data_IF_912283952821
#
_entry.id   IF_912283952821
#
_cell.length_a   1.000
_cell.length_b   1.000
_cell.length_c   1.000
_cell.angle_alpha   90.00
_cell.angle_beta   90.00
_cell.angle_gamma   90.00
#
_symmetry.space_group_name_H-M   'P 1'
#
loop_
_entity.id
_entity.type
_entity.pdbx_description
1 polymer ?
#
# COMPACT_ATOMS: atom_id res chain seq x y z
N UNK A 1 -26.20 40.68 18.58
CA UNK A 1 -24.72 41.08 18.79
C UNK A 1 -24.37 40.18 17.64
N UNK A 2 -24.28 40.65 16.46
CA UNK A 2 -22.94 41.22 15.84
C UNK A 2 -21.81 40.27 16.05
N UNK A 3 -20.94 39.88 15.00
CA UNK A 3 -20.56 40.17 14.14
C UNK A 3 -19.80 39.19 12.91
N UNK A 4 -19.77 39.17 11.51
CA UNK A 4 -19.39 38.32 10.91
C UNK A 4 -17.96 38.54 10.88
N UNK A 5 -16.43 37.79 10.85
CA UNK A 5 -15.24 37.97 10.42
C UNK A 5 -15.29 36.74 9.37
N UNK A 6 -14.77 37.90 8.47
CA UNK A 6 -14.08 37.18 7.22
C UNK A 6 -12.31 38.21 7.27
N UNK A 7 -11.43 37.73 7.52
CA UNK A 7 -9.87 38.75 6.94
C UNK A 7 -9.25 37.28 6.19
N UNK A 8 -8.75 37.46 5.02
CA UNK A 8 -8.29 37.20 3.68
C UNK A 8 -7.05 37.13 4.75
N UNK A 9 -6.11 35.60 4.04
CA UNK A 9 -5.07 35.54 4.20
C UNK A 9 -3.88 35.89 3.01
N UNK A 10 -3.00 36.99 2.90
CA UNK A 10 -2.31 37.90 2.04
C UNK A 10 -1.22 36.98 1.85
N UNK A 11 -1.34 36.73 0.47
CA UNK A 11 -0.09 36.36 -0.17
C UNK A 11 1.02 37.66 -0.10
N UNK A 12 2.00 37.21 0.20
CA UNK A 12 3.42 37.78 -0.14
C UNK A 12 4.89 37.02 0.17
N UNK A 13 5.60 36.60 -1.10
CA UNK A 13 6.62 36.40 -1.34
C UNK A 13 7.61 37.06 -1.05
N UNK A 14 8.72 36.83 -1.64
CA UNK A 14 10.77 36.82 -1.74
C UNK A 14 11.33 36.59 -0.30
N UNK A 15 12.26 36.19 -0.20
CA UNK A 15 13.80 36.47 -1.14
C UNK A 15 14.55 35.07 -1.83
N UNK A 16 14.74 35.42 -2.85
CA UNK A 16 15.91 34.76 -3.70
C UNK A 16 17.66 35.08 -3.06
N UNK A 17 18.56 34.36 -3.11
CA UNK A 17 19.79 34.60 -2.55
C UNK A 17 21.07 34.17 -3.51
N UNK A 18 21.44 34.83 -4.24
CA UNK A 18 22.41 34.39 -5.48
C UNK A 18 23.77 35.09 -5.22
N UNK A 19 24.90 34.28 -5.02
CA UNK A 19 26.21 35.24 -5.08
C UNK A 19 27.08 33.66 -5.34
N UNK A 20 27.67 33.24 -6.14
CA UNK A 20 28.75 33.84 -7.15
C UNK A 20 30.22 33.83 -6.73
N UNK A 21 30.58 32.04 -7.37
CA UNK A 21 31.70 32.07 -7.34
C UNK A 21 33.39 32.87 -7.35
N UNK A 22 34.49 32.24 -6.36
CA UNK A 22 35.73 32.72 -6.34
C UNK A 22 36.89 31.52 -7.52
N UNK A 23 37.08 31.50 -8.06
CA UNK A 23 38.23 30.68 -9.06
C UNK A 23 39.84 30.62 -8.60
N UNK A 24 40.18 29.57 -7.89
CA UNK A 24 41.31 29.30 -7.69
C UNK A 24 42.24 27.73 -8.97
N UNK A 25 43.12 28.66 -9.99
CA UNK A 25 43.36 27.82 -10.87
C UNK A 25 44.61 26.97 -10.33
N UNK A 26 44.79 26.10 -9.67
CA UNK A 26 45.81 24.49 -9.42
C UNK A 26 46.14 23.85 -10.21
N UNK A 27 47.31 23.98 -11.25
CA UNK A 27 47.37 22.70 -12.36
C UNK A 27 48.27 21.46 -11.82
N UNK A 28 48.01 20.62 -11.32
CA UNK A 28 48.92 19.15 -10.61
C UNK A 28 48.32 18.29 -12.06
N UNK A 29 49.69 17.35 -11.99
CA UNK A 29 49.59 16.14 -13.54
C UNK A 29 49.40 15.17 -13.20
N UNK A 30 48.05 14.47 -14.26
CA UNK A 30 47.89 13.24 -13.78
C UNK A 30 48.38 12.00 -13.26
N UNK A 31 47.81 10.93 -13.11
CA UNK A 31 47.98 9.94 -12.77
C UNK A 31 47.31 9.18 -11.97
N UNK A 32 45.84 8.29 -12.37
CA UNK A 32 45.14 7.04 -11.66
C UNK A 32 44.71 7.36 -10.21
N UNK A 33 43.08 6.64 -10.36
CA UNK A 33 42.34 6.58 -9.70
C UNK A 33 41.19 7.48 -9.05
N UNK A 34 40.41 7.70 -10.51
CA UNK A 34 39.40 7.75 -9.90
C UNK A 34 38.06 7.11 -10.38
N UNK A 35 38.72 5.73 -9.93
CA UNK A 35 37.28 4.45 -9.84
C UNK A 35 36.24 5.54 -9.79
N UNK A 36 35.56 6.11 -10.51
CA UNK A 36 34.05 6.69 -9.70
C UNK A 36 33.31 5.41 -9.88
N UNK A 37 33.18 5.11 -8.24
CA UNK A 37 31.75 4.32 -8.32
C UNK A 37 30.76 5.05 -8.52
N UNK A 38 30.03 4.84 -9.76
CA UNK A 38 28.58 5.26 -9.66
C UNK A 38 28.35 4.62 -8.62
N UNK A 39 27.88 5.79 -7.48
CA UNK A 39 27.03 5.60 -6.85
C UNK A 39 25.70 5.05 -7.73
N UNK A 40 25.13 3.94 -7.99
CA UNK A 40 23.98 3.48 -8.43
C UNK A 40 22.92 4.24 -7.57
N UNK A 41 21.89 5.39 -7.51
CA UNK A 41 21.00 6.10 -7.22
C UNK A 41 20.08 4.69 -6.51
N UNK A 42 20.08 4.69 -5.49
CA UNK A 42 19.16 3.80 -4.50
C UNK A 42 17.65 3.17 -5.69
N UNK A 43 17.65 2.38 -6.13
CA UNK A 43 16.25 2.32 -6.77
C UNK A 43 15.38 2.40 -6.08
N UNK A 44 14.31 2.78 -7.49
CA UNK A 44 12.96 3.61 -6.77
C UNK A 44 12.24 2.36 -5.66
N UNK A 45 11.98 2.68 -4.89
CA UNK A 45 11.38 1.97 -3.92
C UNK A 45 9.59 1.46 -4.68
N UNK A 46 9.33 0.60 -4.23
CA UNK A 46 8.07 0.01 -5.25
C UNK A 46 7.21 0.73 -4.87
N UNK A 47 6.93 1.50 -3.92
CA UNK A 47 5.73 2.57 -3.39
C UNK A 47 5.94 3.43 -4.46
N UNK A 48 7.09 4.16 -4.99
CA UNK A 48 7.43 5.13 -5.96
C UNK A 48 7.03 4.92 -7.30
N UNK A 49 7.56 3.38 -7.40
CA UNK A 49 6.79 3.00 -8.90
C UNK A 49 5.50 2.68 -8.93
N UNK A 50 5.08 2.12 -7.99
CA UNK A 50 3.27 2.16 -8.36
C UNK A 50 2.77 3.59 -8.23
N UNK A 51 3.31 4.47 -7.92
CA UNK A 51 2.40 6.06 -8.01
C UNK A 51 2.47 6.51 -6.89
N UNK A 52 2.89 6.07 -5.60
CA UNK A 52 2.71 6.61 -4.69
C UNK A 52 1.07 6.26 -3.92
N UNK A 53 0.95 6.73 -2.62
CA UNK A 53 -0.44 6.73 -1.89
C UNK A 53 -1.49 7.34 -2.65
N UNK A 54 -1.77 7.66 -3.60
CA UNK A 54 -3.02 8.06 -4.45
C UNK A 54 -3.11 7.27 -5.73
N UNK A 55 -2.01 6.66 -6.19
CA UNK A 55 -2.30 5.70 -7.06
C UNK A 55 -2.81 4.39 -6.14
N UNK A 56 -1.97 3.82 -5.45
CA UNK A 56 -2.20 2.46 -4.54
C UNK A 56 -3.26 3.15 -3.76
N UNK A 57 -3.98 4.24 -3.26
CA UNK A 57 -5.58 3.72 -2.97
C UNK A 57 -6.73 3.83 -4.38
N UNK A 58 -6.06 4.04 -5.08
CA UNK A 58 -7.22 4.25 -6.79
C UNK A 58 -7.58 2.70 -6.86
N UNK A 59 -6.51 1.84 -6.70
CA UNK A 59 -6.00 0.22 -6.85
C UNK A 59 -7.05 -0.19 -5.56
N UNK A 60 -6.79 -0.38 -4.71
CA UNK A 60 -7.11 -0.41 -3.11
C UNK A 60 -8.92 -0.46 -3.29
N UNK A 61 -9.58 0.83 -3.79
CA UNK A 61 -11.05 0.99 -3.59
C UNK A 61 -11.30 0.29 -4.30
N UNK A 62 -10.81 0.07 -5.90
CA UNK A 62 -11.42 -0.84 -7.23
C UNK A 62 -11.47 -2.19 -6.30
N UNK A 63 -10.31 -2.54 -5.96
CA UNK A 63 -10.35 -4.23 -5.27
C UNK A 63 -11.01 -4.59 -4.50
N UNK A 64 -11.12 -3.33 -3.21
CA UNK A 64 -11.85 -3.85 -2.41
C UNK A 64 -13.64 -3.80 -3.01
N UNK A 65 -13.72 -3.33 -3.64
CA UNK A 65 -15.15 -3.17 -4.33
C UNK A 65 -15.66 -4.42 -5.01
N UNK A 66 -14.55 -4.57 -5.98
CA UNK A 66 -14.38 -6.04 -6.63
C UNK A 66 -14.58 -7.47 -5.45
N UNK A 67 -13.71 -7.36 -4.66
CA UNK A 67 -13.77 -8.39 -3.78
C UNK A 67 -15.29 -8.86 -3.22
N UNK A 68 -16.12 -6.98 -2.75
CA UNK A 68 -17.10 -7.38 -2.31
C UNK A 68 -18.57 -8.05 -3.34
N UNK A 69 -18.32 -7.95 -4.59
CA UNK A 69 -19.08 -8.21 -6.10
C UNK A 69 -18.37 -9.60 -6.44
N UNK A 70 -17.45 -10.41 -5.55
CA UNK A 70 -16.87 -12.00 -6.18
C UNK A 70 -17.97 -12.64 -5.44
N UNK A 71 -18.15 -13.91 -6.31
CA UNK A 71 -18.93 -14.92 -6.58
C UNK A 71 -18.79 -15.90 -5.32
N UNK A 72 -16.89 -15.71 -5.18
CA UNK A 72 -16.91 -16.80 -4.55
C UNK A 72 -16.23 -16.03 -3.01
N UNK A 73 -15.79 -15.59 -2.74
CA UNK A 73 -15.26 -14.43 -1.52
C UNK A 73 -16.26 -13.30 -1.51
N UNK A 74 -17.07 -12.90 -1.82
CA UNK A 74 -17.95 -11.65 -1.73
C UNK A 74 -19.31 -12.32 -1.35
N UNK A 75 -20.60 -10.87 -1.71
CA UNK A 75 -21.50 -11.24 -1.01
C UNK A 75 -22.15 -12.83 -0.99
N UNK A 76 -21.68 -13.58 -2.95
CA UNK A 76 -22.43 -14.78 -2.61
C UNK A 76 -21.82 -15.73 -2.14
N UNK A 77 -20.78 -15.77 -1.05
CA UNK A 77 -19.42 -16.68 -0.97
C UNK A 77 -20.31 -17.77 -0.26
N UNK A 78 -20.22 -18.73 -0.54
CA UNK A 78 -20.80 -20.62 0.04
C UNK A 78 -20.55 -19.89 1.55
N UNK A 79 -18.73 -19.74 2.42
CA UNK A 79 -17.79 -19.45 3.31
C UNK A 79 -19.43 -18.53 4.06
N UNK A 80 -20.15 -18.79 5.16
CA UNK A 80 -21.34 -17.96 5.72
C UNK A 80 -20.35 -16.64 6.41
N UNK A 81 -19.26 -16.90 7.16
CA UNK A 81 -18.58 -16.05 7.66
C UNK A 81 -18.25 -14.93 6.80
N UNK A 82 -17.66 -14.77 5.50
CA UNK A 82 -17.36 -14.05 4.71
C UNK A 82 -18.68 -13.52 4.18
N UNK A 83 -19.46 -14.11 3.96
CA UNK A 83 -20.91 -13.60 3.34
C UNK A 83 -21.86 -12.59 4.61
N UNK A 84 -21.70 -12.61 5.13
CA UNK A 84 -22.07 -12.03 6.73
C UNK A 84 -21.27 -10.45 6.66
N UNK A 85 -19.92 -10.92 6.73
CA UNK A 85 -19.36 -9.63 6.29
C UNK A 85 -19.36 -8.48 5.01
N UNK A 86 -19.70 -9.26 4.38
CA UNK A 86 -19.96 -8.20 2.91
C UNK A 86 -21.67 -8.10 2.94
N UNK A 87 -22.60 -8.66 3.48
CA UNK A 87 -24.07 -8.13 3.63
C UNK A 87 -24.00 -7.30 4.56
N UNK A 88 -23.60 -7.41 5.63
CA UNK A 88 -23.92 -6.73 6.52
C UNK A 88 -23.30 -6.06 7.56
N UNK A 89 -22.00 -5.64 7.01
CA UNK A 89 -20.51 -4.91 8.04
C UNK A 89 -20.12 -4.15 6.84
N UNK A 90 -21.11 -3.78 5.63
CA UNK A 90 -20.23 -2.72 4.47
C UNK A 90 -20.41 -1.32 4.67
N UNK A 91 -20.75 -0.91 5.43
CA UNK A 91 -20.44 0.40 6.62
C UNK A 91 -19.19 0.57 6.96
N UNK A 92 -18.33 -0.55 7.47
CA UNK A 92 -17.05 -0.59 7.75
C UNK A 92 -15.89 -0.84 6.67
N UNK A 93 -16.59 -0.92 4.96
CA UNK A 93 -15.64 -0.84 4.06
C UNK A 93 -14.89 0.44 3.70
N UNK A 94 -15.31 2.00 4.17
CA UNK A 94 -13.78 2.71 3.80
C UNK A 94 -13.07 2.54 4.73
N UNK A 95 -13.22 2.29 6.08
CA UNK A 95 -12.26 1.50 7.06
C UNK A 95 -11.23 1.02 6.65
N UNK A 96 -11.52 -0.66 5.92
CA UNK A 96 -11.08 -1.71 5.38
C UNK A 96 -10.22 -0.69 4.21
N UNK A 97 -10.79 -0.22 3.39
CA UNK A 97 -9.77 0.58 1.96
C UNK A 97 -8.81 1.22 2.37
N UNK A 98 -8.76 2.02 3.53
CA UNK A 98 -7.54 2.70 4.30
C UNK A 98 -6.82 2.11 4.63
N UNK A 99 -6.99 1.01 5.88
CA UNK A 99 -6.03 -0.03 6.23
C UNK A 99 -5.58 -0.86 5.59
N UNK A 100 -5.73 -1.49 4.33
CA UNK A 100 -5.48 -1.92 2.95
C UNK A 100 -4.15 -1.09 2.28
N UNK A 101 -4.69 0.14 2.36
CA UNK A 101 -4.05 1.35 1.37
C UNK A 101 -2.88 1.34 2.20
N UNK A 102 -2.40 1.56 3.62
CA UNK A 102 -2.07 2.05 4.65
C UNK A 102 -0.76 0.52 4.58
N UNK A 103 -1.40 -0.87 4.55
CA UNK A 103 -0.56 -1.72 4.56
C UNK A 103 0.01 -1.85 2.94
N UNK A 104 -0.37 -1.52 1.98
CA UNK A 104 0.63 -1.85 0.27
C UNK A 104 1.49 -0.48 0.79
N UNK A 105 1.06 0.90 1.06
CA UNK A 105 2.25 1.49 0.93
C UNK A 105 3.47 1.37 2.04
N UNK A 106 3.41 0.69 3.16
CA UNK A 106 4.45 0.43 4.11
C UNK A 106 5.25 -0.93 3.36
N UNK A 107 4.74 -1.99 3.25
CA UNK A 107 5.42 -3.30 2.32
C UNK A 107 6.08 -2.61 1.14
N UNK A 108 5.33 -1.55 0.65
CA UNK A 108 6.30 -1.40 -1.02
C UNK A 108 7.26 -0.38 -0.70
N UNK A 109 7.56 -0.03 1.31
CA UNK A 109 8.64 1.05 1.04
C UNK A 109 8.50 1.93 1.21
N UNK A 110 7.14 2.51 1.07
CA UNK A 110 6.54 3.85 1.28
C UNK A 110 6.77 4.29 2.84
N UNK A 111 6.24 5.72 3.08
CA UNK A 111 6.19 6.85 4.12
C UNK A 111 5.06 6.08 5.00
N UNK A 112 4.51 5.73 4.72
CA UNK A 112 2.97 5.46 5.79
C UNK A 112 3.38 3.73 6.14
N UNK A 113 3.37 4.06 7.65
CA UNK A 113 3.51 2.79 7.93
C UNK A 113 2.06 1.98 8.30
N UNK A 114 1.92 0.42 8.48
CA UNK A 114 0.97 -0.05 9.13
C UNK A 114 0.99 0.26 10.49
N UNK A 115 -0.07 -0.30 10.92
CA UNK A 115 -0.36 -0.22 12.61
C UNK A 115 -1.66 -1.00 12.31
N UNK A 116 -1.48 -2.19 13.39
CA UNK A 116 -2.53 -3.12 13.29
C UNK A 116 -3.70 -2.48 14.65
N UNK A 117 -4.81 -2.48 14.31
CA UNK A 117 -5.92 -2.11 15.13
C UNK A 117 -5.78 -2.98 16.49
N UNK A 118 -5.72 -3.83 16.24
CA UNK A 118 -5.38 -5.37 17.30
C UNK A 118 -4.23 -5.91 17.54
N UNK A 119 -3.38 -5.92 18.35
CA UNK A 119 -2.62 -6.34 18.67
C UNK A 119 -2.54 -8.13 18.28
N UNK A 120 -1.53 -8.72 17.47
CA UNK A 120 -1.19 -10.19 17.38
C UNK A 120 0.11 -11.03 17.42
N UNK A 121 0.07 -12.02 16.86
CA UNK A 121 1.73 -12.42 16.90
C UNK A 121 2.73 -11.88 16.15
N UNK A 122 2.17 -11.45 15.03
CA UNK A 122 3.20 -10.21 13.86
C UNK A 122 2.35 -8.93 14.28
N UNK A 123 3.35 -8.02 13.64
CA UNK A 123 3.39 -6.54 14.16
C UNK A 123 2.05 -6.46 12.95
N UNK A 124 1.36 -7.05 12.20
CA UNK A 124 0.83 -6.74 11.41
C UNK A 124 -0.96 -7.39 11.64
N UNK A 125 -0.73 -8.15 12.99
CA UNK A 125 -1.74 -8.44 13.70
C UNK A 125 -2.94 -9.73 12.69
N UNK A 126 -2.57 -9.97 11.41
CA UNK A 126 -3.57 -10.57 10.09
C UNK A 126 -4.65 -11.70 10.82
N UNK A 127 -3.50 -12.43 11.41
CA UNK A 127 -4.62 -13.81 12.50
C UNK A 127 -5.99 -13.44 12.97
N UNK A 128 -5.23 -12.34 14.08
CA UNK A 128 -6.53 -11.73 14.73
C UNK A 128 -7.65 -11.05 14.07
N UNK A 129 -7.15 -10.23 13.16
CA UNK A 129 -8.35 -9.77 12.04
C UNK A 129 -8.91 -10.65 10.95
N UNK A 130 -8.44 -11.78 10.73
CA UNK A 130 -8.76 -12.75 9.53
C UNK A 130 -9.59 -13.99 10.58
N UNK A 131 -9.60 -14.04 11.75
CA UNK A 131 -9.59 -15.59 12.42
C UNK A 131 -11.17 -15.51 12.32
N UNK A 132 -11.99 -15.44 12.85
CA UNK A 132 -13.77 -15.33 12.77
C UNK A 132 -14.45 -15.30 11.41
N UNK A 133 -13.50 -14.78 9.86
CA UNK A 133 -13.79 -15.20 8.80
C UNK A 133 -13.52 -16.50 8.23
N UNK A 134 -12.74 -17.28 9.25
CA UNK A 134 -12.90 -18.76 8.36
C UNK A 134 -12.23 -18.77 6.80
N UNK A 135 -11.16 -18.58 6.93
CA UNK A 135 -10.92 -18.04 5.30
C UNK A 135 -9.96 -19.37 4.82
N UNK A 136 -10.56 -19.82 4.07
CA UNK A 136 -9.60 -21.14 3.33
C UNK A 136 -8.68 -20.37 2.77
N UNK A 137 -7.53 -21.80 2.29
CA UNK A 137 -6.40 -21.91 1.23
C UNK A 137 -6.99 -20.94 -0.22
N UNK A 138 -8.00 -21.56 -0.75
CA UNK A 138 -8.64 -21.50 -2.03
C UNK A 138 -9.22 -19.92 -1.88
N UNK A 139 -9.98 -19.53 -1.00
CA UNK A 139 -10.41 -18.62 -0.99
C UNK A 139 -9.56 -17.07 -0.58
N UNK A 140 -8.34 -17.15 -0.09
CA UNK A 140 -7.35 -16.49 0.02
C UNK A 140 -6.78 -16.66 -1.34
N UNK A 141 -6.51 -17.56 -2.35
CA UNK A 141 -6.01 -17.67 -3.41
C UNK A 141 -7.26 -16.89 -4.89
N UNK A 142 -8.19 -16.83 -4.24
CA UNK A 142 -9.50 -15.97 -4.98
C UNK A 142 -9.15 -14.66 -4.91
N UNK A 143 -9.05 -14.43 -3.43
CA UNK A 143 -8.67 -12.80 -3.07
C UNK A 143 -7.23 -12.63 -3.79
N UNK A 144 -6.44 -13.02 -4.22
CA UNK A 144 -4.76 -12.71 -4.98
C UNK A 144 -5.46 -12.62 -5.83
N UNK A 145 -5.97 -13.41 -6.44
CA UNK A 145 -6.90 -13.54 -8.41
C UNK A 145 -7.19 -12.14 -8.67
N UNK A 146 -7.94 -12.10 -7.51
CA UNK A 146 -8.91 -10.48 -7.87
C UNK A 146 -7.91 -9.31 -7.61
N UNK A 147 -7.27 -9.49 -6.75
CA UNK A 147 -6.01 -8.10 -6.74
C UNK A 147 -5.67 -8.56 -8.17
N UNK A 148 -4.38 -9.86 -8.61
CA UNK A 148 -4.33 -9.67 -9.60
C UNK A 148 -4.74 -8.99 -11.07
N UNK A 149 -6.68 -9.75 -11.24
CA UNK A 149 -7.22 -8.59 -12.24
C UNK A 149 -7.24 -7.17 -11.90
N UNK A 150 -7.21 -6.80 -10.88
CA UNK A 150 -7.32 -5.15 -10.64
C UNK A 150 -6.09 -4.37 -10.98
N UNK A 151 -5.06 -5.03 -10.53
CA UNK A 151 -3.41 -4.68 -11.24
C UNK A 151 -3.56 -4.39 -12.60
N UNK A 152 -4.30 -5.57 -13.36
CA UNK A 152 -4.56 -5.84 -14.85
C UNK A 152 -4.98 -4.37 -15.43
N UNK A 153 -6.38 -4.33 -14.29
CA UNK A 153 -7.05 -3.68 -15.24
C UNK A 153 -6.35 -1.75 -14.63
N UNK A 154 -5.54 -1.58 -13.87
CA UNK A 154 -4.75 -0.42 -13.95
C UNK A 154 -3.74 -0.46 -14.62
N UNK A 155 -3.26 -1.08 -15.42
CA UNK A 155 -2.29 -1.70 -16.14
C UNK A 155 -1.01 -1.73 -15.18
N UNK A 156 -0.69 -2.10 -14.44
CA UNK A 156 0.66 -2.12 -13.23
C UNK A 156 1.22 -2.95 -14.14
N UNK A 157 2.71 -2.58 -14.54
CA UNK A 157 3.86 -3.13 -15.25
C UNK A 157 4.04 -4.41 -14.30
N UNK A 158 4.14 -5.92 -15.08
CA UNK A 158 4.51 -6.81 -14.54
C UNK A 158 5.22 -7.63 -13.53
N UNK A 159 6.64 -6.27 -13.21
CA UNK A 159 7.55 -6.26 -11.98
C UNK A 159 6.69 -6.29 -10.87
N UNK A 160 6.33 -4.84 -10.91
CA UNK A 160 5.14 -4.15 -9.87
C UNK A 160 4.36 -5.33 -9.26
N UNK A 161 3.72 -5.79 -10.57
CA UNK A 161 2.60 -6.47 -9.93
C UNK A 161 2.93 -8.06 -9.51
N UNK A 162 4.01 -8.61 -9.81
CA UNK A 162 4.82 -9.49 -9.69
C UNK A 162 4.87 -9.38 -7.92
N UNK A 163 5.59 -8.26 -7.77
CA UNK A 163 6.11 -7.98 -6.42
C UNK A 163 4.77 -7.65 -5.33
N UNK A 164 3.81 -6.99 -6.02
CA UNK A 164 3.06 -6.68 -5.36
C UNK A 164 1.79 -8.08 -4.51
N UNK A 165 1.86 -9.38 -5.70
CA UNK A 165 1.32 -10.29 -5.31
C UNK A 165 1.91 -11.12 -4.64
N UNK A 166 3.31 -11.00 -4.26
CA UNK A 166 4.24 -11.88 -3.73
C UNK A 166 4.17 -11.76 -2.24
N UNK A 167 4.32 -10.04 -2.24
CA UNK A 167 4.05 -9.51 -0.85
C UNK A 167 2.70 -9.30 -0.19
N UNK A 168 1.98 -9.56 -0.81
CA UNK A 168 0.31 -10.48 -0.81
C UNK A 168 0.08 -11.75 -0.47
N UNK A 169 1.02 -12.86 -0.92
CA UNK A 169 0.96 -13.96 -0.77
C UNK A 169 2.02 -14.52 0.61
N UNK A 170 2.78 -13.54 0.95
CA UNK A 170 3.48 -13.72 1.97
C UNK A 170 2.43 -14.08 3.38
N UNK A 171 1.37 -13.56 3.51
CA UNK A 171 0.71 -13.10 4.47
C UNK A 171 -0.72 -14.51 5.12
N UNK A 172 -0.46 -15.97 3.94
CA UNK A 172 -1.39 -16.63 3.48
C UNK A 172 -1.60 -17.33 4.65
N UNK A 173 -0.57 -18.02 5.43
CA UNK A 173 -0.65 -18.51 6.32
C UNK A 173 -1.36 -17.97 7.75
N UNK A 174 -1.17 -16.69 7.96
CA UNK A 174 -1.77 -15.89 9.26
C UNK A 174 -3.32 -15.72 8.73
N UNK A 175 -3.60 -15.19 7.38
CA UNK A 175 -5.00 -15.33 7.04
C UNK A 175 -5.84 -16.38 7.21
N UNK A 176 -5.09 -17.44 7.03
CA UNK A 176 -6.05 -18.69 7.05
C UNK A 176 -6.00 -19.26 8.07
N UNK A 177 -5.21 -18.80 9.13
CA UNK A 177 -4.91 -19.91 10.29
C UNK A 177 -6.32 -20.17 10.97
N UNK A 178 -7.38 -19.28 11.04
CA UNK A 178 -9.12 -19.19 11.45
C UNK A 178 -9.58 -20.40 10.84
N UNK A 179 -9.21 -21.10 9.48
CA UNK A 179 -9.71 -21.88 8.75
C UNK A 179 -9.28 -23.53 9.29
N UNK A 180 -8.10 -23.71 9.89
CA UNK A 180 -7.87 -25.01 10.28
C UNK A 180 -8.66 -25.38 12.12
N UNK A 181 -9.19 -26.48 11.36
CA UNK A 181 -9.73 -26.73 12.79
C UNK A 181 -8.63 -27.14 14.15
N UNK A 182 -9.04 -26.55 15.16
CA UNK A 182 -8.24 -26.85 16.48
C UNK A 182 -8.46 -28.36 16.54
N UNK A 183 -7.80 -29.30 16.15
CA UNK A 183 -7.71 -30.90 16.77
C UNK A 183 -8.51 -30.93 18.36
#
# INVERSE_FOLDING_TARGET
MKTAVSTSLSRRSVVAVLAAAAASTAILPAGDALAQTKQTAPDKSLYDRLGGVFAIAAVVDHFSDAVVKNPIVGKKSKNPQLRKWHTKNLERLPGLKFMRTLWVCDVSGGPFKFVATEPGATPLGLEEAHKDLKISPAEFDEVAAELGRTLDRFKVPKAEKTEVLEAFAAHKDEVTAGSVKKG
#
